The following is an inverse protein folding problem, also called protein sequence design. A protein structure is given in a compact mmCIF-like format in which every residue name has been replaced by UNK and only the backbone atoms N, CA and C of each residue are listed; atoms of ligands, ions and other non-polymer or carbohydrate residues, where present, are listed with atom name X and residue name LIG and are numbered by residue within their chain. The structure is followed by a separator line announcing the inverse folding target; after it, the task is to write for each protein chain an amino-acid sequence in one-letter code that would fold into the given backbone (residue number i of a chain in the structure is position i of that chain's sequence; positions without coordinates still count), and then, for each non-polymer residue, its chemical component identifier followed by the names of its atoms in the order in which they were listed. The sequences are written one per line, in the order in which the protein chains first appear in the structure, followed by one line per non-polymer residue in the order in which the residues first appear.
data_IF_570188216256
#
_entry.id   IF_570188216256
#
_cell.length_a   1.000
_cell.length_b   1.000
_cell.length_c   1.000
_cell.angle_alpha   90.00
_cell.angle_beta   90.00
_cell.angle_gamma   90.00
#
_symmetry.space_group_name_H-M   'P 1'
#
loop_
_entity.id
_entity.type
_entity.pdbx_description
1 polymer ?
#
# COMPACT_ATOMS: atom_id res chain seq x y z
N UNK A 1 6.98 -3.59 17.94
CA UNK A 1 5.44 -2.81 17.64
C UNK A 1 6.33 -1.59 16.55
N UNK A 2 5.66 -1.29 15.13
CA UNK A 2 6.19 -1.46 14.13
C UNK A 2 5.26 0.04 13.93
N UNK A 3 5.76 1.35 13.73
CA UNK A 3 4.84 2.35 13.39
C UNK A 3 4.60 2.34 11.77
N UNK A 4 3.29 2.79 11.66
CA UNK A 4 2.72 2.32 10.32
C UNK A 4 3.74 3.45 8.69
N UNK A 5 4.35 4.22 9.45
CA UNK A 5 5.51 4.90 8.29
C UNK A 5 6.18 4.00 8.11
N UNK A 6 6.83 3.14 8.73
CA UNK A 6 8.25 2.19 8.40
C UNK A 6 7.23 1.49 7.53
N UNK A 7 5.96 0.70 7.50
CA UNK A 7 5.81 0.09 6.89
C UNK A 7 5.16 0.74 5.05
N UNK A 8 4.50 1.70 5.63
CA UNK A 8 4.84 2.38 4.43
C UNK A 8 5.63 2.81 3.65
N UNK A 9 6.90 2.92 4.18
CA UNK A 9 8.32 3.01 4.11
C UNK A 9 9.21 1.89 3.64
N UNK A 10 8.59 0.46 4.32
CA UNK A 10 8.72 -0.49 3.25
C UNK A 10 7.90 -1.23 2.15
N UNK A 11 6.84 -0.66 1.61
CA UNK A 11 6.28 -0.96 1.45
C UNK A 11 5.99 0.00 -0.08
N UNK A 12 6.58 0.89 -0.47
CA UNK A 12 7.35 1.90 -1.07
C UNK A 12 8.42 1.38 -1.73
N UNK A 13 9.47 0.99 -0.80
CA UNK A 13 10.98 0.25 -1.37
C UNK A 13 10.82 -1.38 -1.78
N UNK A 14 9.43 -1.61 -1.98
CA UNK A 14 9.78 -3.10 -2.21
C UNK A 14 8.41 -3.15 -3.35
N UNK A 15 7.48 -2.22 -3.32
CA UNK A 15 6.23 -2.48 -4.62
C UNK A 15 6.54 -0.90 -4.62
N UNK A 16 7.50 0.09 -5.20
CA UNK A 16 7.53 0.85 -5.53
C UNK A 16 6.71 2.26 -5.80
N UNK A 17 5.80 2.45 -4.70
CA UNK A 17 4.41 3.37 -4.66
C UNK A 17 4.24 3.35 -3.21
N UNK A 18 3.47 4.46 -3.03
CA UNK A 18 2.85 4.96 -1.69
C UNK A 18 1.40 4.26 -1.70
N UNK A 19 1.59 4.07 -0.01
CA UNK A 19 0.17 3.58 0.35
C UNK A 19 -0.58 4.51 1.75
N UNK A 20 -1.80 4.30 1.54
CA UNK A 20 -2.41 5.38 2.88
C UNK A 20 -3.12 3.77 3.58
N UNK A 21 -2.94 3.94 5.45
CA UNK A 21 -3.85 3.49 5.87
C UNK A 21 -4.63 3.59 6.23
N UNK A 22 -6.15 3.36 6.39
CA UNK A 22 -7.03 3.63 6.59
C UNK A 22 -7.90 2.85 7.28
N UNK A 23 -8.81 3.82 8.37
CA UNK A 23 -9.68 3.14 9.52
C UNK A 23 -11.01 3.55 10.12
N UNK A 24 -12.07 3.07 9.62
CA UNK A 24 -13.10 3.90 9.47
C UNK A 24 -13.40 5.08 8.74
N UNK A 25 -12.68 4.98 8.04
CA UNK A 25 -12.59 6.04 6.54
C UNK A 25 -11.98 7.52 7.22
N UNK A 26 -10.57 7.51 8.23
CA UNK A 26 -9.48 7.81 8.67
C UNK A 26 -8.23 7.51 8.06
N UNK A 27 -7.66 8.54 7.59
CA UNK A 27 -6.26 8.02 7.11
C UNK A 27 -4.95 8.01 8.67
N UNK A 28 -4.89 6.85 9.17
CA UNK A 28 -3.74 6.66 10.14
C UNK A 28 -2.56 7.51 9.72
N UNK A 29 -2.32 7.85 9.25
CA UNK A 29 -1.12 8.64 8.77
C UNK A 29 0.19 8.65 10.02
N UNK A 30 0.78 7.27 10.47
CA UNK A 30 1.57 7.07 10.78
C UNK A 30 1.44 7.00 12.72
N UNK A 31 0.36 7.27 12.93
CA UNK A 31 -0.52 7.44 14.39
C UNK A 31 -0.68 5.59 14.82
N UNK A 32 -0.61 5.04 14.21
CA UNK A 32 -1.22 3.68 14.78
C UNK A 32 0.05 2.53 14.66
N UNK A 33 0.37 1.59 15.60
CA UNK A 33 1.48 0.41 14.98
C UNK A 33 1.15 -0.39 14.81
N UNK A 34 1.28 -0.91 13.70
CA UNK A 34 1.43 -2.33 13.68
C UNK A 34 1.99 -3.44 14.29
N UNK A 35 1.41 -5.08 13.91
CA UNK A 35 2.04 -6.14 15.04
C UNK A 35 3.16 -6.25 14.45
N UNK A 36 3.15 -5.93 13.07
CA UNK A 36 4.40 -6.69 12.03
C UNK A 36 4.87 -5.52 10.97
N UNK A 37 5.83 -5.37 10.26
CA UNK A 37 6.21 -4.93 9.46
C UNK A 37 5.71 -5.53 8.12
N UNK A 38 5.79 -5.04 6.64
CA UNK A 38 4.86 -5.53 6.04
C UNK A 38 5.90 -6.66 5.37
N UNK A 39 5.68 -8.10 5.61
CA UNK A 39 6.48 -9.41 4.87
C UNK A 39 5.80 -9.75 3.48
N UNK A 40 6.81 -8.99 2.56
CA UNK A 40 7.29 -9.25 1.05
C UNK A 40 8.69 -10.21 0.78
N UNK A 41 9.00 -10.63 0.30
CA UNK A 41 10.18 -10.97 -0.17
C UNK A 41 10.56 -10.17 -1.64
N UNK A 42 9.49 -10.16 -2.23
CA UNK A 42 9.61 -9.06 -3.54
C UNK A 42 8.44 -8.36 -3.56
N UNK A 43 8.68 -7.81 -4.82
CA UNK A 43 7.34 -6.72 -5.48
C UNK A 43 5.97 -7.52 -6.15
N UNK A 44 4.63 -7.48 -5.73
CA UNK A 44 4.00 -7.86 -6.02
C UNK A 44 3.94 -8.40 -7.78
N UNK A 45 2.87 -8.80 -8.39
CA UNK A 45 3.32 -9.04 -9.76
C UNK A 45 2.99 -7.53 -10.41
N UNK A 46 3.89 -7.36 -11.84
CA UNK A 46 2.85 -6.12 -12.51
C UNK A 46 1.21 -6.57 -12.88
N UNK A 47 1.15 -7.43 -13.26
CA UNK A 47 -0.12 -7.75 -13.90
C UNK A 47 -1.30 -7.90 -12.69
N UNK A 48 -0.92 -7.45 -11.14
CA UNK A 48 -1.96 -7.52 -10.26
C UNK A 48 -2.55 -6.33 -10.52
N UNK A 49 -3.96 -6.47 -9.81
CA UNK A 49 -4.76 -4.91 -9.62
C UNK A 49 -4.20 -4.48 -8.33
N UNK A 50 -4.80 -3.33 -8.06
CA UNK A 50 -4.63 -2.57 -6.95
C UNK A 50 -5.53 -3.12 -6.12
N UNK A 51 -6.92 -3.30 -6.44
CA UNK A 51 -7.36 -4.01 -5.07
C UNK A 51 -7.05 -5.24 -5.07
N UNK A 52 -6.45 -6.05 -5.85
CA UNK A 52 -6.23 -7.48 -5.35
C UNK A 52 -4.64 -7.48 -4.84
N UNK A 53 -4.44 -6.54 -4.26
CA UNK A 53 -2.92 -5.97 -3.66
C UNK A 53 -3.50 -5.54 -2.48
N UNK A 54 -4.72 -4.61 -2.19
CA UNK A 54 -5.22 -4.22 -1.53
C UNK A 54 -5.77 -5.78 -0.62
N UNK A 55 -6.51 -6.55 -1.28
CA UNK A 55 -7.05 -7.61 -0.56
C UNK A 55 -6.08 -8.34 0.30
N UNK A 56 -4.85 -8.37 -0.16
CA UNK A 56 -3.20 -8.99 0.27
C UNK A 56 -3.19 -8.04 1.61
N UNK A 57 -3.10 -6.76 1.25
CA UNK A 57 -2.93 -5.93 2.76
C UNK A 57 -3.61 -6.31 3.79
N UNK A 58 -5.34 -6.52 3.60
CA UNK A 58 -6.26 -6.73 3.97
C UNK A 58 -5.85 -7.99 5.51
N UNK A 59 -5.82 -9.12 4.63
CA UNK A 59 -5.28 -10.25 5.17
C UNK A 59 -4.04 -10.06 6.11
N UNK A 60 -3.04 -9.51 5.46
CA UNK A 60 -2.22 -9.57 6.63
C UNK A 60 -2.19 -8.26 7.93
N UNK A 61 -2.55 -7.36 7.74
CA UNK A 61 -3.63 -6.44 8.57
C UNK A 61 -4.83 -6.48 8.76
N UNK A 62 -5.44 -7.44 9.42
CA UNK A 62 -7.11 -7.53 9.45
C UNK A 62 -7.65 -6.37 10.51
N UNK A 63 -8.99 -5.67 9.72
CA UNK A 63 -9.16 -4.32 10.47
C UNK A 63 -8.89 -3.10 10.27
N UNK A 64 -8.13 -2.92 9.39
CA UNK A 64 -7.66 -1.81 8.34
C UNK A 64 -8.18 -1.63 6.63
N UNK A 65 -8.47 -0.66 6.11
CA UNK A 65 -8.41 -0.51 4.74
C UNK A 65 -7.72 0.27 4.61
N UNK A 66 -7.30 0.00 2.97
CA UNK A 66 -5.92 0.58 2.23
C UNK A 66 -6.27 1.24 0.94
N UNK A 67 -5.53 2.21 0.77
CA UNK A 67 -5.36 2.89 -0.61
C UNK A 67 -4.08 3.43 -1.32
N UNK A 68 -4.30 2.79 -2.59
CA UNK A 68 -2.88 3.03 -3.15
C UNK A 68 -2.78 4.25 -3.53
N UNK A 69 -1.49 4.68 -3.20
CA UNK A 69 -1.25 6.46 -4.35
C UNK A 69 -0.44 6.34 -5.80
N UNK A 70 -0.64 7.18 -6.43
CA UNK A 70 -0.24 7.42 -7.78
C UNK A 70 1.05 8.47 -7.50
N UNK A 71 1.97 8.60 -7.83
CA UNK A 71 3.21 9.70 -7.33
C UNK A 71 2.65 10.70 -7.07
N UNK A 72 1.27 11.13 -7.68
CA UNK A 72 1.06 12.84 -7.95
C UNK A 72 0.29 12.97 -6.28
N UNK A 73 0.37 11.59 -5.68
CA UNK A 73 -0.47 11.99 -4.49
C UNK A 73 -1.69 11.36 -4.40
N UNK A 74 -2.77 11.27 -5.56
CA UNK A 74 -4.09 10.71 -5.89
C UNK A 74 -4.48 9.15 -5.61
N UNK A 75 -5.37 8.78 -5.01
CA UNK A 75 -5.79 7.71 -4.80
C UNK A 75 -5.77 6.77 -6.43
N UNK A 76 -4.93 5.36 -6.91
CA UNK A 76 -4.78 4.62 -7.77
C UNK A 76 -6.32 4.10 -7.55
N UNK A 77 -7.07 3.86 -9.00
CA UNK A 77 -8.12 3.33 -9.51
C UNK A 77 -8.28 1.98 -8.93
N UNK A 78 -8.90 1.52 -8.42
CA UNK A 78 -8.79 -0.49 -7.81
C UNK A 78 -9.05 -1.79 -8.96
N UNK A 79 -8.89 -0.84 -10.36
CA UNK A 79 -8.73 -1.76 -11.66
C UNK A 79 -7.75 -1.56 -12.23
N UNK A 80 -6.48 -0.26 -11.48
CA UNK A 80 -5.85 -0.01 -12.35
C UNK A 80 -4.31 -0.91 -12.16
N UNK A 81 -3.41 -1.72 -13.01
CA UNK A 81 -2.73 -2.32 -12.39
C UNK A 81 -1.42 -1.93 -11.86
N UNK A 82 -0.59 -2.90 -11.40
CA UNK A 82 0.73 -2.02 -10.49
C UNK A 82 1.68 -1.82 -11.04
N UNK A 83 2.43 -2.79 -12.38
CA UNK A 83 2.99 -2.21 -13.24
C UNK A 83 2.17 -0.14 -13.64
N UNK A 84 0.96 -0.29 -14.10
CA UNK A 84 0.31 1.27 -14.20
C UNK A 84 0.89 2.48 -13.00
N UNK A 85 0.54 1.88 -11.89
CA UNK A 85 0.64 2.81 -10.40
C UNK A 85 2.22 3.04 -10.76
N UNK A 86 2.57 2.09 -10.65
CA UNK A 86 4.93 2.17 -10.86
C UNK A 86 5.19 2.94 -11.68
N UNK A 87 4.63 3.09 -12.83
CA UNK A 87 4.31 3.83 -14.16
C UNK A 87 4.83 5.49 -13.80
N UNK A 88 3.33 5.88 -12.83
CA UNK A 88 3.49 6.99 -12.19
C UNK A 88 4.64 7.50 -11.39
N UNK A 89 5.32 6.73 -11.25
CA UNK A 89 6.20 7.25 -10.24
C UNK A 89 7.90 7.17 -10.67
N UNK A 90 7.86 6.41 -12.17
CA UNK A 90 8.68 6.73 -12.79
C UNK A 90 9.03 7.55 -14.06
N UNK A 91 8.12 8.39 -14.00
CA UNK A 91 8.22 10.11 -14.72
C UNK A 91 8.43 11.08 -14.18
#
# INVERSE_FOLDING_TARGET
MTRTDFVEKTIFNIEGFNVNFMKNGKNLRGEVQQPSNYIANKASKNTYTVSRFIDKLKKQYPGYDFEVLKADGEPADSRMTLATVRDTYSE
#
